data_IF_560743607895
#
_entry.id   IF_560743607895
#
_cell.length_a   1.000
_cell.length_b   1.000
_cell.length_c   1.000
_cell.angle_alpha   90.00
_cell.angle_beta   90.00
_cell.angle_gamma   90.00
#
_symmetry.space_group_name_H-M   'P 1'
#
loop_
_entity.id
_entity.type
_entity.pdbx_description
1 polymer ?
#
# COMPACT_ATOMS: atom_id res chain seq x y z
N UNK A 1 2.65 20.29 3.43
CA UNK A 1 0.98 20.62 2.98
C UNK A 1 -0.19 21.39 3.39
N UNK A 2 -0.55 20.80 4.47
CA UNK A 2 -1.62 21.44 5.36
C UNK A 2 -1.78 22.90 5.66
N UNK A 3 -0.76 23.38 5.46
CA UNK A 3 -0.39 24.57 6.50
C UNK A 3 -1.07 25.74 5.34
N UNK A 4 -0.37 25.65 3.94
CA UNK A 4 -0.75 25.94 2.81
C UNK A 4 -2.20 25.96 2.26
N UNK A 5 -2.37 24.65 1.70
CA UNK A 5 -3.41 23.74 1.19
C UNK A 5 -4.23 22.92 2.79
N UNK A 6 -5.31 23.78 2.72
CA UNK A 6 -5.48 22.86 4.30
C UNK A 6 -6.90 21.85 3.93
N UNK A 7 -7.37 22.21 2.45
CA UNK A 7 -8.62 21.32 2.20
C UNK A 7 -7.94 20.03 1.06
N UNK A 8 -6.96 19.96 0.84
CA UNK A 8 -6.19 18.92 0.79
C UNK A 8 -6.20 17.38 0.89
N UNK A 9 -6.54 16.50 0.55
CA UNK A 9 -6.56 14.96 1.16
C UNK A 9 -5.09 14.65 0.61
N UNK A 10 -3.73 14.10 1.51
CA UNK A 10 -3.07 13.41 1.10
C UNK A 10 -3.12 11.39 0.51
N UNK A 11 -3.12 11.68 -0.43
CA UNK A 11 -2.48 10.18 -1.14
C UNK A 11 -1.03 10.08 -1.17
N UNK A 12 -0.51 8.71 -0.63
CA UNK A 12 0.90 7.95 -0.66
C UNK A 12 0.89 7.08 -1.95
N UNK A 13 1.31 7.04 -3.18
CA UNK A 13 1.47 6.56 -4.16
C UNK A 13 1.55 4.78 -3.30
N UNK A 14 0.63 3.86 -3.70
CA UNK A 14 0.70 2.88 -3.17
C UNK A 14 1.58 1.53 -3.80
N UNK A 15 2.49 2.10 -5.04
CA UNK A 15 3.71 0.90 -5.51
C UNK A 15 4.72 1.45 -4.61
N UNK A 16 4.92 2.73 -4.40
CA UNK A 16 6.14 2.88 -3.67
C UNK A 16 6.90 1.74 -2.77
N UNK A 17 5.41 2.07 -1.40
CA UNK A 17 5.79 0.88 -0.43
C UNK A 17 5.55 -0.58 -0.98
N UNK A 18 4.73 -1.11 -2.07
CA UNK A 18 5.03 -2.00 -2.40
C UNK A 18 6.65 -2.64 -3.11
N UNK A 19 7.06 -1.60 -3.57
CA UNK A 19 8.26 -2.10 -4.44
C UNK A 19 9.53 -1.95 -3.47
N UNK A 20 9.11 -1.16 -1.96
CA UNK A 20 10.26 -0.62 -1.13
C UNK A 20 10.25 -1.75 0.16
N UNK A 21 8.71 -2.77 0.14
CA UNK A 21 8.81 -4.26 0.88
C UNK A 21 9.57 -5.14 0.10
N UNK A 22 9.52 -4.91 -1.23
CA UNK A 22 10.49 -6.43 -2.00
C UNK A 22 11.92 -5.81 -1.62
N UNK A 23 12.18 -4.86 -0.98
CA UNK A 23 13.95 -4.65 -0.87
C UNK A 23 14.41 -5.02 0.23
N UNK A 24 13.25 -5.34 1.71
CA UNK A 24 13.64 -6.19 2.40
C UNK A 24 13.35 -7.27 2.85
N UNK A 25 12.58 -7.88 2.02
CA UNK A 25 11.88 -9.62 1.96
C UNK A 25 12.84 -10.34 1.29
N UNK A 26 13.34 -11.32 1.56
CA UNK A 26 14.31 -12.36 1.50
C UNK A 26 13.94 -12.55 -0.17
N UNK A 27 14.67 -12.52 -0.72
CA UNK A 27 14.38 -12.98 -2.21
C UNK A 27 13.60 -14.24 -2.42
N UNK A 28 13.68 -15.32 -1.38
CA UNK A 28 13.19 -17.02 -1.63
C UNK A 28 11.69 -16.51 -1.43
N UNK A 29 11.42 -15.41 -0.32
CA UNK A 29 10.10 -15.40 0.30
C UNK A 29 8.92 -14.20 -0.77
N UNK A 30 9.64 -13.43 -1.24
CA UNK A 30 9.23 -11.76 -2.35
C UNK A 30 7.87 -12.66 -3.09
N UNK A 31 7.93 -13.90 -3.56
CA UNK A 31 6.52 -14.50 -4.57
C UNK A 31 5.46 -14.74 -3.40
N UNK A 32 5.95 -15.51 -2.48
CA UNK A 32 4.67 -15.73 -1.56
C UNK A 32 3.98 -14.30 -0.57
N UNK A 33 4.95 -13.17 -0.38
CA UNK A 33 5.21 -12.02 -0.02
C UNK A 33 3.94 -11.16 -0.65
N UNK A 34 4.85 -10.91 -2.09
CA UNK A 34 3.36 -10.27 -2.97
C UNK A 34 2.21 -10.85 -3.31
N UNK A 35 2.31 -12.34 -3.14
CA UNK A 35 0.78 -12.54 -3.29
C UNK A 35 -0.06 -12.34 -2.00
N UNK A 36 0.49 -12.24 -0.81
CA UNK A 36 -0.16 -11.92 0.43
C UNK A 36 -0.73 -10.12 0.81
N UNK A 37 0.62 -9.63 0.09
CA UNK A 37 0.21 -8.48 -0.07
C UNK A 37 -0.96 -7.50 -1.09
N UNK A 38 -0.82 -8.50 -2.29
CA UNK A 38 -1.86 -8.00 -3.33
C UNK A 38 -3.18 -7.78 -3.05
N UNK A 39 -4.13 -8.64 -1.74
CA UNK A 39 -5.10 -8.16 -1.52
C UNK A 39 -5.48 -6.67 -1.16
N UNK A 40 -3.88 -6.10 -0.43
CA UNK A 40 -4.09 -5.17 0.77
C UNK A 40 -4.66 -3.64 -0.57
N UNK A 41 -4.20 -3.56 -1.84
CA UNK A 41 -4.01 -2.73 -2.68
C UNK A 41 -4.96 -3.14 -3.41
N UNK A 42 -5.76 -4.27 -3.84
CA UNK A 42 -6.14 -4.64 -4.74
C UNK A 42 -8.28 -4.78 -3.99
N UNK A 43 -7.85 -4.83 -2.79
CA UNK A 43 -9.45 -4.87 -1.95
C UNK A 43 -10.69 -3.70 -2.48
N UNK A 44 -11.92 -4.21 -2.41
CA UNK A 44 -13.05 -3.21 -2.91
C UNK A 44 -13.25 -2.13 -1.81
N UNK A 45 -12.94 -2.14 -0.69
CA UNK A 45 -12.90 -1.26 0.29
C UNK A 45 -11.90 -0.76 1.07
N UNK A 46 -11.77 0.02 2.46
CA UNK A 46 -11.05 0.32 3.00
C UNK A 46 -10.70 -0.84 4.31
N UNK A 47 -11.59 -1.27 4.62
CA UNK A 47 -12.39 -2.71 5.44
C UNK A 47 -11.29 -3.67 4.85
N UNK A 48 -11.55 -4.38 3.94
CA UNK A 48 -11.28 -5.51 3.48
C UNK A 48 -9.83 -5.44 3.46
N UNK A 49 -9.13 -4.30 2.91
CA UNK A 49 -7.75 -3.87 2.82
C UNK A 49 -7.65 -3.59 4.38
N UNK A 50 -7.85 -3.40 5.10
CA UNK A 50 -7.53 -3.50 6.59
C UNK A 50 -7.10 -5.19 6.97
N UNK A 51 -8.36 -5.47 7.15
CA UNK A 51 -8.28 -7.13 7.17
C UNK A 51 -7.01 -7.95 6.40
N UNK A 52 -6.73 -7.37 5.06
CA UNK A 52 -6.04 -7.67 4.58
C UNK A 52 -4.55 -7.39 5.35
N UNK A 53 -4.30 -6.47 5.14
CA UNK A 53 -3.26 -5.79 5.99
C UNK A 53 -2.81 -6.41 7.17
N UNK A 54 -4.14 -7.15 8.45
CA UNK A 54 -3.88 -7.56 9.45
C UNK A 54 -3.33 -9.33 9.26
N UNK A 55 -4.26 -10.07 8.26
CA UNK A 55 -3.37 -11.12 7.89
C UNK A 55 -2.31 -10.81 7.33
N UNK A 56 -1.87 -9.91 6.49
CA UNK A 56 -0.08 -9.88 6.16
C UNK A 56 0.87 -10.11 7.16
N UNK A 57 0.24 -9.00 8.46
CA UNK A 57 1.17 -9.06 9.22
C UNK A 57 0.98 -10.08 10.32
N UNK A 58 0.19 -10.41 10.46
CA UNK A 58 -0.15 -11.82 11.25
C UNK A 58 0.83 -12.77 11.18
N UNK A 59 1.37 -13.18 9.40
CA UNK A 59 1.73 -14.12 8.76
C UNK A 59 3.40 -13.66 8.24
N UNK A 60 3.61 -12.39 8.40
CA UNK A 60 5.07 -11.86 8.37
C UNK A 60 5.56 -10.33 8.67
N UNK A 61 4.79 -10.07 9.97
CA UNK A 61 5.54 -9.18 10.90
C UNK A 61 6.05 -9.54 12.02
N UNK A 62 6.42 -10.61 12.11
CA UNK A 62 7.44 -11.04 12.67
C UNK A 62 9.07 -11.26 12.08
N UNK A 63 8.91 -11.81 10.66
CA UNK A 63 9.97 -11.89 9.96
C UNK A 63 10.80 -10.40 9.40
N UNK A 64 8.97 -9.55 9.21
CA UNK A 64 9.45 -8.48 8.19
C UNK A 64 9.26 -7.31 8.93
N UNK A 65 9.10 -6.94 10.49
CA UNK A 65 8.72 -5.87 11.34
C UNK A 65 8.87 -4.63 10.43
N UNK A 66 9.81 -4.37 10.18
CA UNK A 66 9.97 -3.00 9.50
C UNK A 66 8.92 -2.82 8.31
N UNK A 67 8.77 -3.64 7.50
CA UNK A 67 7.80 -3.55 6.63
C UNK A 67 6.57 -3.23 6.95
N UNK A 68 6.08 -4.07 7.80
CA UNK A 68 4.63 -3.88 8.38
C UNK A 68 4.43 -2.70 9.02
N UNK A 69 5.64 -2.25 9.79
CA UNK A 69 5.28 -1.38 10.66
C UNK A 69 5.88 -0.12 9.62
N UNK A 70 6.05 0.02 8.74
CA UNK A 70 5.91 0.96 7.48
C UNK A 70 4.54 1.22 6.98
N UNK A 71 4.11 0.17 6.77
CA UNK A 71 2.72 0.08 6.11
C UNK A 71 1.27 1.18 6.74
N UNK A 72 2.01 0.21 8.25
CA UNK A 72 0.68 0.76 9.40
C UNK A 72 0.96 2.59 9.41
N UNK A 73 2.14 2.58 9.88
CA UNK A 73 2.75 4.25 10.04
C UNK A 73 2.15 5.36 8.77
N UNK A 74 1.85 4.65 7.59
CA UNK A 74 1.56 5.42 6.42
C UNK A 74 0.39 5.27 5.67
N UNK A 75 -0.22 4.20 6.60
CA UNK A 75 -1.63 3.92 6.03
C UNK A 75 -2.77 4.35 5.86
N UNK A 76 -2.82 5.83 6.72
CA UNK A 76 -4.05 6.49 6.61
C UNK A 76 -3.39 7.56 5.07
N UNK A 77 -2.66 7.62 4.56
CA UNK A 77 -2.58 8.41 3.46
C UNK A 77 -2.41 7.40 2.39
N UNK A 78 -2.33 5.93 2.72
CA UNK A 78 -2.02 4.99 1.88
C UNK A 78 -3.44 4.54 1.23
N UNK A 79 -4.40 4.62 2.14
CA UNK A 79 -5.77 4.22 1.97
C UNK A 79 -6.85 5.11 1.72
N UNK A 80 -6.41 6.66 1.70
CA UNK A 80 -7.28 7.95 1.04
C UNK A 80 -8.25 7.44 0.07
N UNK A 81 -7.26 6.71 -1.11
CA UNK A 81 -8.16 6.25 -2.62
C UNK A 81 -9.35 5.47 -2.22
N UNK A 82 -9.45 4.98 -1.39
CA UNK A 82 -11.47 4.43 -1.15
C UNK A 82 -11.94 5.29 -1.38
N UNK A 83 -12.13 6.09 -0.84
CA UNK A 83 -12.84 7.59 -1.01
C UNK A 83 -13.25 7.83 -1.93
N UNK A 84 -12.60 7.63 -3.13
CA UNK A 84 -12.92 8.03 -4.71
C UNK A 84 -13.73 6.11 -5.09
N UNK A 85 -14.13 6.48 -6.25
CA UNK A 85 -15.23 5.60 -6.84
C UNK A 85 -14.33 4.49 -7.66
N UNK A 86 -14.33 3.47 -7.93
CA UNK A 86 -13.88 2.16 -8.45
C UNK A 86 -12.83 2.39 -9.46
N UNK A 87 -13.33 2.99 -10.67
CA UNK A 87 -12.57 3.71 -11.60
C UNK A 87 -11.41 4.55 -11.73
N UNK A 88 -11.39 5.68 -10.35
CA UNK A 88 -10.19 6.31 -10.05
C UNK A 88 -9.44 6.03 -9.12
N UNK A 89 -10.05 4.50 -8.27
CA UNK A 89 -9.17 3.90 -7.67
C UNK A 89 -7.67 3.20 -8.68
N UNK A 90 -8.13 2.45 -9.74
CA UNK A 90 -7.62 2.01 -10.36
C UNK A 90 -6.47 2.07 -11.08
N UNK A 91 -6.77 3.59 -11.44
CA UNK A 91 -5.41 4.24 -11.73
C UNK A 91 -4.66 5.12 -11.07
N UNK A 92 -4.68 4.80 -9.49
CA UNK A 92 -3.95 5.11 -8.82
C UNK A 92 -3.11 4.25 -8.13
N UNK A 93 -3.53 2.99 -7.97
CA UNK A 93 -3.00 1.67 -8.09
C UNK A 93 -2.15 1.01 -8.73
N UNK A 94 -2.52 1.64 -10.44
CA UNK A 94 -1.63 0.89 -11.33
C UNK A 94 -0.39 1.83 -11.82
N UNK A 95 0.31 1.05 -12.61
CA UNK A 95 1.80 1.31 -12.75
C UNK A 95 2.36 2.19 -14.08
N UNK A 96 1.13 3.30 -13.90
CA UNK A 96 1.14 4.47 -15.45
C UNK A 96 1.22 5.37 -16.46
N UNK A 97 1.61 6.41 -15.15
CA UNK A 97 2.24 7.90 -15.11
C UNK A 97 3.50 8.09 -14.57
N UNK A 98 3.54 7.89 -13.33
CA UNK A 98 4.96 8.11 -12.90
C UNK A 98 5.91 7.10 -12.63
N UNK A 99 5.57 5.94 -13.12
CA UNK A 99 6.92 4.83 -12.86
C UNK A 99 7.33 5.11 -14.79
N UNK A 100 7.24 5.72 -15.00
CA UNK A 100 7.57 5.96 -16.45
C UNK A 100 8.90 6.93 -16.58
N UNK A 101 9.15 7.62 -15.58
CA UNK A 101 10.06 8.91 -15.40
C UNK A 101 10.98 8.86 -14.68
N UNK A 102 11.32 6.94 -14.15
CA UNK A 102 12.20 6.77 -13.28
C UNK A 102 13.10 5.85 -13.36
#
# INVERSE_FOLDING_TARGET
>A
VHSIFPKTEVQLCIIHPVRNSIKYVAHKNQKAFMANLKPVYKAVSKEAAETALDELESRWGEQYPIVLKSWRSKWENLSTYFKYPADIRRVIYTTNAIEAVH
#
